data_IF_696493152342
#
_entry.id   IF_696493152342
#
_cell.length_a   1.000
_cell.length_b   1.000
_cell.length_c   1.000
_cell.angle_alpha   90.00
_cell.angle_beta   90.00
_cell.angle_gamma   90.00
#
_symmetry.space_group_name_H-M   'P 1'
#
loop_
_entity.id
_entity.type
_entity.pdbx_description
1 polymer ?
#
# COMPACT_ATOMS: atom_id res chain seq x y z
N UNK A 1 11.03 10.49 -1.07
CA UNK A 1 9.82 10.58 -0.70
C UNK A 1 8.93 9.91 0.38
N UNK A 2 8.48 10.20 1.75
CA UNK A 2 8.08 9.32 2.47
C UNK A 2 6.45 9.40 2.10
N UNK A 3 5.80 8.23 1.47
CA UNK A 3 4.20 8.00 1.41
C UNK A 3 3.49 7.78 2.75
N UNK A 4 2.21 8.76 2.71
CA UNK A 4 1.15 8.31 3.48
C UNK A 4 -0.05 8.16 3.09
N UNK A 5 -0.82 7.31 3.86
CA UNK A 5 -2.64 7.31 3.98
C UNK A 5 -2.91 8.56 3.96
N UNK A 6 -3.97 9.51 3.34
CA UNK A 6 -4.69 10.30 3.01
C UNK A 6 -6.19 10.09 3.12
N UNK A 7 -7.28 10.73 3.28
CA UNK A 7 -8.60 10.46 2.82
C UNK A 7 -8.73 10.26 1.47
N UNK A 8 -7.81 10.77 0.58
CA UNK A 8 -7.95 10.05 -1.43
C UNK A 8 -7.40 8.44 -1.38
N UNK A 9 -6.58 8.04 -0.30
CA UNK A 9 -5.78 6.38 -0.04
C UNK A 9 -7.10 5.48 -1.04
N UNK A 10 -8.23 5.49 -0.53
CA UNK A 10 -9.10 4.39 -0.80
C UNK A 10 -8.85 3.15 -0.22
N UNK A 11 -8.53 3.82 1.26
CA UNK A 11 -8.01 2.83 2.13
C UNK A 11 -9.49 1.26 2.22
N UNK A 12 -10.57 1.30 1.76
CA UNK A 12 -11.55 0.24 1.93
C UNK A 12 -11.18 -0.96 0.41
N UNK A 13 -9.86 -0.41 -0.27
CA UNK A 13 -9.45 -1.47 -1.03
C UNK A 13 -8.75 -2.51 -0.62
N UNK A 14 -7.81 -1.70 0.14
CA UNK A 14 -7.15 -2.61 1.06
C UNK A 14 -7.76 -3.61 2.08
N UNK A 15 -8.56 -3.28 2.57
CA UNK A 15 -10.06 -3.92 3.74
C UNK A 15 -9.85 -5.15 2.85
N UNK A 16 -10.49 -4.88 1.58
CA UNK A 16 -11.26 -6.03 0.83
C UNK A 16 -9.99 -7.04 0.49
N UNK A 17 -9.09 -6.61 -0.11
CA UNK A 17 -7.96 -7.29 -0.73
C UNK A 17 -7.66 -7.97 0.73
N UNK A 18 -7.36 -7.73 1.72
CA UNK A 18 -7.65 -8.58 3.08
C UNK A 18 -8.69 -9.97 3.50
N UNK A 19 -9.86 -9.23 3.50
CA UNK A 19 -11.15 -10.37 3.24
C UNK A 19 -11.42 -11.23 2.26
N UNK A 20 -10.67 -10.88 1.14
CA UNK A 20 -10.64 -11.90 0.09
C UNK A 20 -9.28 -13.04 0.54
N UNK A 21 -8.24 -12.74 1.16
CA UNK A 21 -7.64 -13.48 1.98
C UNK A 21 -7.77 -14.45 3.03
N UNK A 22 -9.13 -13.97 3.70
CA UNK A 22 -9.71 -14.24 4.91
C UNK A 22 -8.74 -13.60 6.12
N UNK A 23 -7.86 -12.65 5.95
CA UNK A 23 -7.46 -11.56 6.82
C UNK A 23 -8.44 -11.54 7.79
N UNK A 24 -8.47 -11.89 8.93
CA UNK A 24 -9.16 -11.17 9.98
C UNK A 24 -8.49 -10.24 11.11
N UNK A 25 -9.61 -9.49 11.83
CA UNK A 25 -9.08 -8.86 12.99
C UNK A 25 -8.17 -9.35 14.10
N UNK A 26 -7.26 -8.67 14.68
CA UNK A 26 -5.74 -8.83 15.38
C UNK A 26 -4.96 -9.73 14.70
N UNK A 27 -5.14 -10.32 13.66
CA UNK A 27 -3.76 -10.41 12.87
C UNK A 27 -2.70 -9.45 12.36
N UNK A 28 -1.28 -10.13 12.64
CA UNK A 28 -0.76 -9.93 12.13
C UNK A 28 0.07 -10.57 11.26
N UNK A 29 0.24 -10.52 9.79
CA UNK A 29 0.59 -11.22 9.00
C UNK A 29 1.96 -10.57 8.17
N UNK A 30 2.61 -11.30 7.34
CA UNK A 30 3.07 -10.71 6.53
C UNK A 30 3.16 -10.86 5.23
N UNK A 31 3.16 -10.05 3.89
CA UNK A 31 2.20 -9.87 3.14
C UNK A 31 2.99 -9.48 1.67
N UNK A 32 2.43 -9.61 0.65
CA UNK A 32 2.65 -9.34 -0.80
C UNK A 32 1.45 -8.48 -0.99
N UNK A 33 2.10 -6.87 -1.22
CA UNK A 33 0.95 -6.30 -1.77
C UNK A 33 1.60 -5.41 -2.94
N UNK A 34 0.87 -5.79 -4.09
CA UNK A 34 1.20 -5.39 -5.01
C UNK A 34 0.46 -4.00 -6.15
N UNK A 35 0.99 -3.15 -6.86
CA UNK A 35 -0.04 -2.42 -7.33
C UNK A 35 -0.46 -0.85 -6.35
N UNK A 36 0.58 -0.71 -5.36
CA UNK A 36 0.38 0.33 -4.66
C UNK A 36 0.63 1.76 -5.48
N UNK A 37 -0.14 2.90 -5.78
CA UNK A 37 0.23 4.09 -6.44
C UNK A 37 0.81 4.98 -5.01
N UNK A 38 1.57 5.47 -5.80
CA UNK A 38 1.85 6.64 -5.08
C UNK A 38 2.21 7.92 -5.88
N UNK A 39 1.48 9.44 -5.52
CA UNK A 39 1.88 10.41 -5.57
C UNK A 39 2.46 11.42 -5.06
N UNK A 40 3.67 12.19 -5.64
CA UNK A 40 4.23 13.24 -5.27
C UNK A 40 3.09 14.45 -4.57
N UNK A 41 2.82 14.42 -3.41
CA UNK A 41 1.86 15.44 -3.18
C UNK A 41 2.66 17.21 -3.55
N UNK A 42 1.98 17.52 -4.39
CA UNK A 42 1.81 18.98 -4.87
C UNK A 42 2.23 19.88 -3.92
N UNK A 43 3.36 20.72 -4.18
CA UNK A 43 3.56 21.81 -3.04
C UNK A 43 2.59 22.48 -2.61
N UNK A 44 2.03 22.94 -1.53
CA UNK A 44 2.01 24.14 -0.98
C UNK A 44 2.50 25.38 -1.83
N UNK A 45 1.50 26.21 -2.60
CA UNK A 45 2.01 26.94 -3.61
C UNK A 45 3.07 28.09 -2.87
N UNK A 46 2.90 28.36 -1.30
CA UNK A 46 3.60 29.20 -0.82
C UNK A 46 5.23 28.56 -0.80
N UNK A 47 5.38 26.92 -0.75
CA UNK A 47 6.43 26.28 -0.01
C UNK A 47 7.71 26.56 -1.04
N UNK A 48 8.45 26.83 -0.93
CA UNK A 48 9.95 26.90 -1.74
C UNK A 48 10.68 25.85 -1.66
N UNK A 49 10.17 24.80 -1.25
CA UNK A 49 11.24 23.30 -0.65
C UNK A 49 10.12 21.95 -1.54
N UNK A 50 10.53 20.87 -1.90
CA UNK A 50 9.99 19.80 -1.99
C UNK A 50 9.51 19.28 -1.12
N UNK A 51 7.99 19.26 -0.65
CA UNK A 51 7.68 18.49 0.72
C UNK A 51 8.23 17.12 1.25
N UNK A 52 8.98 16.52 0.15
CA UNK A 52 9.37 15.14 0.79
C UNK A 52 8.22 13.94 0.75
N UNK A 53 7.16 14.21 0.92
CA UNK A 53 5.82 13.76 1.45
C UNK A 53 5.16 13.32 -0.26
N UNK A 54 4.54 11.94 0.12
CA UNK A 54 3.79 11.40 -0.68
C UNK A 54 2.44 11.07 -0.75
N UNK A 55 1.64 10.59 -1.00
CA UNK A 55 0.23 10.03 -1.07
C UNK A 55 -0.03 8.93 -1.59
N UNK A 56 -0.53 7.47 -0.96
CA UNK A 56 -0.39 6.53 -1.09
C UNK A 56 -2.17 6.77 -2.34
N UNK A 57 -2.01 5.28 -3.06
CA UNK A 57 -3.69 5.35 -3.34
C UNK A 57 -3.66 3.25 -3.65
N UNK A 58 -4.52 2.92 -3.05
CA UNK A 58 -4.65 1.75 -3.24
C UNK A 58 -5.76 1.50 -4.43
N UNK A 59 -5.98 1.88 -5.39
CA UNK A 59 -6.98 1.84 -5.79
C UNK A 59 -6.89 0.72 -7.56
N UNK A 60 -5.35 0.85 -7.64
CA UNK A 60 -4.64 -0.22 -8.50
C UNK A 60 -4.12 -1.28 -7.91
N UNK A 61 -4.44 -2.05 -6.24
CA UNK A 61 -3.88 -3.03 -5.81
C UNK A 61 -4.39 -4.36 -6.06
N UNK A 62 -3.80 -5.12 -6.61
CA UNK A 62 -3.83 -6.40 -7.36
C UNK A 62 -4.16 -7.04 -5.95
N UNK A 63 -4.70 -8.52 -6.01
CA UNK A 63 -4.72 -9.76 -5.07
C UNK A 63 -3.23 -9.80 -4.13
N UNK A 64 -3.61 -9.44 -2.69
CA UNK A 64 -2.50 -9.72 -1.86
C UNK A 64 -2.14 -10.94 -1.87
N UNK A 65 -0.67 -11.38 -1.42
CA UNK A 65 -0.56 -12.88 -0.92
C UNK A 65 0.24 -12.59 0.70
N UNK A 66 -0.92 -13.84 1.35
CA UNK A 66 -0.11 -13.57 2.73
C UNK A 66 0.95 -14.87 2.24
N UNK A 67 2.51 -14.42 3.03
CA UNK A 67 3.14 -15.38 3.03
C UNK A 67 3.19 -16.05 4.54
N UNK A 68 2.71 -15.68 5.57
CA UNK A 68 2.96 -15.87 6.78
C UNK A 68 1.89 -15.33 7.43
N UNK A 69 1.57 -16.03 8.76
CA UNK A 69 0.65 -15.64 9.53
C UNK A 69 1.57 -15.13 11.31
N UNK A 70 2.02 -14.42 11.77
CA UNK A 70 2.59 -14.32 12.60
C UNK A 70 1.76 -13.86 14.39
N UNK A 71 0.52 -13.39 13.80
CA UNK A 71 -0.07 -13.68 15.18
C UNK A 71 -1.94 -14.17 14.35
N UNK A 72 -2.40 -14.92 15.43
CA UNK A 72 -3.58 -15.20 14.48
C UNK A 72 -4.53 -13.83 14.80
N UNK A 73 -5.94 -14.24 14.55
CA UNK A 73 -7.12 -13.06 14.35
C UNK A 73 -8.00 -13.96 15.66
N UNK A 74 -8.80 -12.92 15.87
CA UNK A 74 -10.04 -12.66 17.04
C UNK A 74 -11.30 -12.94 16.16
N UNK A 75 -10.86 -12.51 14.85
CA UNK A 75 -12.44 -13.12 14.11
C UNK A 75 -13.29 -11.89 14.00
N UNK A 76 -12.89 -10.95 14.78
CA UNK A 76 -13.98 -9.41 14.65
C UNK A 76 -13.43 -8.96 13.05
N UNK A 77 -14.96 -8.03 12.25
CA UNK A 77 -14.48 -6.93 11.29
C UNK A 77 -13.39 -6.26 11.41
N UNK A 78 -12.46 -6.25 10.17
CA UNK A 78 -11.54 -5.58 9.95
C UNK A 78 -11.76 -4.29 10.54
N UNK A 79 -10.73 -3.48 10.33
CA UNK A 79 -10.52 -1.83 10.63
C UNK A 79 -10.82 -1.28 9.21
N UNK A 80 -11.43 0.31 9.34
CA UNK A 80 -12.11 0.81 8.32
C UNK A 80 -10.32 1.65 7.84
N UNK A 81 -10.31 2.18 8.96
CA UNK A 81 -8.75 3.28 8.34
C UNK A 81 -7.35 2.20 8.12
N UNK A 82 -6.52 2.81 7.59
CA UNK A 82 -5.39 2.08 7.13
C UNK A 82 -4.34 3.50 7.15
N UNK A 83 -3.04 3.13 7.87
CA UNK A 83 -1.87 3.71 7.93
C UNK A 83 -0.61 2.88 7.08
N UNK A 84 0.48 3.59 6.55
CA UNK A 84 1.36 3.35 5.94
C UNK A 84 2.54 4.00 6.95
N UNK A 85 3.41 3.17 7.15
CA UNK A 85 4.51 3.41 7.87
C UNK A 85 6.04 3.11 7.06
N UNK A 86 7.38 4.07 7.15
CA UNK A 86 8.51 3.77 6.58
C UNK A 86 8.37 3.43 5.31
N UNK A 87 7.21 3.44 4.36
CA UNK A 87 7.25 3.81 2.96
C UNK A 87 7.97 5.11 2.45
N UNK A 88 9.32 4.60 1.99
CA UNK A 88 10.15 5.92 1.14
C UNK A 88 10.17 5.68 0.07
N UNK A 89 9.39 6.24 -1.18
CA UNK A 89 10.02 6.04 -2.96
C UNK A 89 10.87 7.17 -3.12
N UNK A 90 11.20 6.62 -4.54
CA UNK A 90 12.62 7.67 -5.02
C UNK A 90 11.73 8.77 -5.76
N UNK A 91 10.14 8.00 -6.45
CA UNK A 91 9.42 9.06 -7.16
C UNK A 91 8.06 8.54 -6.84
N UNK A 92 7.66 9.52 -7.71
CA UNK A 92 5.89 8.89 -8.19
C UNK A 92 5.72 7.77 -8.89
N UNK A 93 4.76 6.41 -8.69
CA UNK A 93 4.92 5.56 -9.77
C UNK A 93 3.75 4.75 -8.60
N UNK A 94 3.95 3.10 -9.29
CA UNK A 94 3.43 2.16 -8.26
C UNK A 94 4.18 1.29 -8.16
N UNK A 95 4.58 0.79 -7.40
CA UNK A 95 5.20 -0.34 -6.18
C UNK A 95 4.67 -1.46 -6.16
N UNK A 96 5.25 -2.50 -6.07
CA UNK A 96 5.10 -3.37 -5.65
C UNK A 96 5.54 -3.57 -3.77
N UNK A 97 5.15 -3.82 -2.78
CA UNK A 97 5.20 -3.98 -1.27
C UNK A 97 5.48 -5.52 -1.11
N UNK A 98 6.99 -6.09 -1.12
CA UNK A 98 7.13 -7.25 -0.99
C UNK A 98 6.83 -8.15 0.51
N UNK A 99 6.98 -8.78 1.29
CA UNK A 99 7.21 -9.11 2.95
C UNK A 99 6.64 -8.03 3.26
N UNK A 100 5.56 -7.56 3.34
CA UNK A 100 5.62 -6.13 4.50
C UNK A 100 5.38 -6.79 5.62
N UNK A 101 4.47 -6.41 6.76
CA UNK A 101 4.31 -6.37 7.79
C UNK A 101 2.88 -5.94 7.98
N UNK A 102 1.81 -6.70 8.49
CA UNK A 102 0.55 -6.03 7.94
C UNK A 102 -0.02 -5.92 9.33
N UNK A 103 -1.06 -5.43 10.35
CA UNK A 103 -1.12 -5.25 11.69
C UNK A 103 -2.91 -5.26 11.12
N UNK A 104 -3.95 -5.49 11.99
CA UNK A 104 -5.33 -5.44 11.79
C UNK A 104 -5.78 -5.43 12.77
N UNK A 105 -5.24 -4.60 14.30
CA UNK A 105 -5.88 -4.36 14.79
C UNK A 105 -5.82 -2.86 15.40
N UNK A 106 -6.96 -1.94 15.69
CA UNK A 106 -7.03 -1.17 15.50
C UNK A 106 -6.89 -0.11 14.30
N UNK A 107 -6.44 0.00 13.64
CA UNK A 107 -6.15 0.47 12.00
C UNK A 107 -5.52 -0.43 11.63
N UNK A 108 -5.96 -0.69 10.18
CA UNK A 108 -4.69 -1.80 8.76
C UNK A 108 -3.45 -1.11 8.78
N UNK A 109 -2.14 -1.28 9.51
CA UNK A 109 -1.39 -1.03 9.26
C UNK A 109 -0.47 -1.78 8.24
N UNK A 110 0.39 -1.44 7.45
CA UNK A 110 1.04 -1.90 6.90
C UNK A 110 2.81 -1.21 7.23
N UNK A 111 3.63 -1.89 7.33
CA UNK A 111 4.31 -1.39 7.81
C UNK A 111 5.67 -2.14 7.06
N UNK A 112 6.86 -1.21 6.23
CA UNK A 112 7.47 -1.49 5.67
C UNK A 112 8.89 -0.87 6.85
N UNK A 113 9.19 -2.58 6.84
CA UNK A 113 10.54 -2.79 8.06
C UNK A 113 11.74 -3.07 7.08
N UNK A 114 12.40 -3.52 7.97
CA UNK A 114 14.14 -4.13 6.82
C UNK A 114 14.05 -5.57 6.84
N UNK A 115 12.86 -6.07 6.70
CA UNK A 115 12.41 -7.38 5.84
C UNK A 115 11.68 -7.38 4.74
N UNK A 116 11.10 -5.66 4.47
CA UNK A 116 10.49 -5.33 3.48
C UNK A 116 10.94 -4.86 2.15
N UNK A 117 9.99 -5.08 0.76
CA UNK A 117 11.38 -5.31 -0.33
C UNK A 117 10.32 -4.08 -0.95
N UNK A 118 10.45 -2.86 -1.70
CA UNK A 118 9.97 -2.02 -2.09
C UNK A 118 10.10 -2.21 -3.40
N UNK A 119 9.30 -2.46 -4.55
CA UNK A 119 9.96 -2.71 -6.21
C UNK A 119 9.20 -1.80 -7.12
N UNK A 120 9.91 -1.26 -7.80
CA UNK A 120 9.11 -0.24 -9.02
C UNK A 120 8.21 -0.97 -10.08
N UNK A 121 7.26 -1.06 -10.15
CA UNK A 121 5.89 -1.62 -11.07
C UNK A 121 6.87 -0.66 -12.47
N UNK A 122 7.43 -1.48 -13.80
CA UNK A 122 7.75 -0.23 -14.92
C UNK A 122 5.95 -1.02 -15.44
N UNK A 123 5.72 -0.51 -15.63
CA UNK A 123 4.44 -0.45 -16.90
C UNK A 123 5.05 -0.20 -18.12
N UNK A 124 5.10 -1.39 -18.27
CA UNK A 124 5.55 -1.64 -19.65
C UNK A 124 4.08 -1.04 -20.18
N UNK A 125 3.96 0.66 -21.28
CA UNK A 125 2.92 0.85 -22.34
C UNK A 125 3.24 0.71 -23.17
N UNK A 126 3.30 -0.19 -23.80
CA UNK A 126 3.36 -0.13 -25.36
C UNK A 126 2.17 -0.51 -25.89
N UNK A 127 1.61 1.14 -26.39
CA UNK A 127 0.12 1.17 -27.22
C UNK A 127 0.66 0.65 -28.54
N UNK A 128 -0.25 -0.71 -28.29
CA UNK A 128 0.01 -1.39 -29.87
C UNK A 128 -0.75 -1.15 -30.75
N UNK A 129 -0.78 0.49 -31.38
CA UNK A 129 -1.38 0.66 -32.22
C UNK A 129 -1.02 0.10 -33.57
N UNK A 130 -1.41 -1.47 -33.61
CA UNK A 130 -1.41 -1.55 -35.21
C UNK A 130 -2.83 -2.03 -35.56
N UNK A 131 -3.09 -1.18 -36.00
CA UNK A 131 -4.72 -0.60 -36.91
C UNK A 131 -4.39 -1.93 -37.89
N UNK A 132 -5.55 -2.79 -38.22
CA UNK A 132 -5.99 -2.86 -40.08
C UNK A 132 -7.32 -2.84 -39.76
#
# INVERSE_FOLDING_TARGET
MEARVTAHSQAYRLRERMEQREVRHGQEIRADLPGIGVLAMARDWFAARPSGKGEVYFCSMGPIRVREIVTPGDGRPLPANAIVEGLVVPRTGTYDILNALVQSNGDLRLIVDEGTRVVPVVTGREPSLVGT
#
